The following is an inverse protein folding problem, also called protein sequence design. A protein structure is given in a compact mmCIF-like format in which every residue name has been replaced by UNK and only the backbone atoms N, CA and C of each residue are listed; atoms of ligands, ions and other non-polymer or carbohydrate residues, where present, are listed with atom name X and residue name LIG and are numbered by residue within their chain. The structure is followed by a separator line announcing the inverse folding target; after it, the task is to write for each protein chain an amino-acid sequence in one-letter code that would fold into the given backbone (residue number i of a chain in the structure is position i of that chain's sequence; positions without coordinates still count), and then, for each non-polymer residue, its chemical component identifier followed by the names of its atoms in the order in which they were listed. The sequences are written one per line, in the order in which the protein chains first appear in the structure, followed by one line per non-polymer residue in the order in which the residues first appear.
data_IF_260879947213
#
_entry.id   IF_260879947213
#
_cell.length_a   1.000
_cell.length_b   1.000
_cell.length_c   1.000
_cell.angle_alpha   90.00
_cell.angle_beta   90.00
_cell.angle_gamma   90.00
#
_symmetry.space_group_name_H-M   'P 1'
#
loop_
_entity.id
_entity.type
_entity.pdbx_description
1 polymer ?
#
# COMPACT_ATOMS: atom_id res chain seq x y z
N UNK A 1 -24.37 65.48 -40.99
CA UNK A 1 -23.95 64.91 -39.79
C UNK A 1 -23.80 63.74 -39.39
N UNK A 2 -22.51 63.12 -39.48
CA UNK A 2 -22.14 62.21 -38.70
C UNK A 2 -21.42 61.92 -37.42
N UNK A 3 -22.25 60.81 -36.97
CA UNK A 3 -21.81 60.31 -35.46
C UNK A 3 -21.12 59.43 -35.73
N UNK A 4 -19.87 59.17 -35.67
CA UNK A 4 -18.88 58.14 -35.77
C UNK A 4 -19.08 56.84 -34.70
N UNK A 5 -19.80 55.75 -34.44
CA UNK A 5 -19.44 54.85 -33.59
C UNK A 5 -18.57 54.08 -33.44
N UNK A 6 -17.68 54.32 -32.35
CA UNK A 6 -16.36 53.60 -31.44
C UNK A 6 -17.05 52.12 -31.24
N UNK A 7 -16.96 50.74 -31.75
CA UNK A 7 -16.90 50.04 -31.29
C UNK A 7 -15.80 49.58 -29.90
N UNK A 8 -15.49 49.28 -29.01
CA UNK A 8 -14.32 48.30 -28.59
C UNK A 8 -14.41 47.52 -28.69
N UNK A 9 -14.14 46.39 -28.73
CA UNK A 9 -13.71 45.12 -28.73
C UNK A 9 -13.09 45.13 -27.53
N UNK A 10 -13.78 44.27 -26.55
CA UNK A 10 -12.84 43.84 -25.08
C UNK A 10 -12.52 42.56 -25.10
N UNK A 11 -11.21 42.61 -26.09
CA UNK A 11 -10.52 41.13 -26.21
C UNK A 11 -10.02 40.95 -24.63
N UNK A 12 -10.56 39.77 -24.37
CA UNK A 12 -10.29 39.02 -22.55
C UNK A 12 -9.23 38.00 -23.07
N UNK A 13 -7.97 38.66 -23.34
CA UNK A 13 -6.73 37.66 -22.78
C UNK A 13 -7.10 36.94 -22.10
N UNK A 14 -7.31 35.70 -22.38
CA UNK A 14 -7.25 34.15 -21.60
C UNK A 14 -5.50 34.05 -21.25
N UNK A 15 -5.59 34.39 -20.42
CA UNK A 15 -4.03 33.71 -20.15
C UNK A 15 -3.74 32.35 -20.04
N UNK A 16 -3.51 31.78 -20.55
CA UNK A 16 -2.95 30.47 -20.50
C UNK A 16 -2.02 30.74 -19.63
N UNK A 17 -1.78 30.13 -18.26
CA UNK A 17 -1.35 29.54 -17.36
C UNK A 17 -0.32 28.65 -17.77
N UNK A 18 0.47 28.75 -18.77
CA UNK A 18 1.88 27.74 -18.82
C UNK A 18 2.33 27.08 -17.55
N UNK A 19 1.94 25.94 -16.97
CA UNK A 19 2.85 25.61 -16.41
C UNK A 19 4.21 25.43 -16.72
N UNK A 20 4.90 26.43 -16.32
CA UNK A 20 6.41 26.32 -16.01
C UNK A 20 6.99 25.23 -15.73
N UNK A 21 6.77 24.34 -16.38
CA UNK A 21 7.78 23.10 -16.38
C UNK A 21 9.47 23.90 -15.86
N UNK A 22 9.53 23.53 -14.75
CA UNK A 22 11.22 23.93 -14.21
C UNK A 22 11.71 23.34 -14.74
N UNK A 23 13.03 23.68 -15.77
CA UNK A 23 13.58 23.29 -16.26
C UNK A 23 15.10 22.65 -15.56
N UNK A 24 14.69 21.74 -15.26
CA UNK A 24 16.25 20.49 -14.91
C UNK A 24 16.66 20.81 -15.87
N UNK A 25 18.06 21.59 -15.31
CA UNK A 25 19.28 21.15 -15.50
C UNK A 25 19.93 20.67 -16.13
N UNK A 26 19.54 19.81 -17.37
CA UNK A 26 20.44 18.49 -17.76
C UNK A 26 20.70 17.29 -16.50
N UNK A 27 20.10 17.80 -15.46
CA UNK A 27 20.27 16.78 -14.55
C UNK A 27 19.75 15.35 -14.49
N UNK A 28 20.33 14.63 -14.68
CA UNK A 28 19.31 12.81 -14.12
C UNK A 28 19.36 12.33 -13.12
N UNK A 29 18.34 11.97 -12.32
CA UNK A 29 18.04 11.80 -11.32
C UNK A 29 18.05 10.16 -11.36
N UNK A 30 18.81 9.20 -10.17
CA UNK A 30 19.25 7.59 -9.81
C UNK A 30 18.31 7.32 -8.92
N UNK A 31 17.53 6.69 -8.58
CA UNK A 31 16.78 6.34 -8.22
C UNK A 31 16.43 4.86 -8.22
N UNK A 32 17.09 4.53 -6.59
CA UNK A 32 17.17 2.82 -5.86
C UNK A 32 15.09 2.40 -5.52
N UNK A 33 15.20 1.55 -5.99
CA UNK A 33 13.54 1.23 -5.52
C UNK A 33 14.04 -0.30 -5.10
N UNK A 34 13.82 -0.43 -3.31
CA UNK A 34 13.44 -1.39 -3.07
C UNK A 34 12.17 -1.76 -3.07
N UNK A 35 12.04 -3.02 -3.62
CA UNK A 35 10.55 -4.28 -3.81
C UNK A 35 10.69 -5.22 -2.38
N UNK A 36 9.66 -5.24 -1.40
CA UNK A 36 9.83 -6.52 -0.53
C UNK A 36 9.78 -8.02 -1.20
N UNK A 37 9.09 -7.74 -2.20
CA UNK A 37 8.79 -9.01 -3.12
C UNK A 37 7.76 -8.91 -3.93
N UNK A 38 7.45 -9.47 -4.94
CA UNK A 38 6.65 -9.78 -6.12
C UNK A 38 4.83 -9.95 -5.80
N UNK A 39 4.27 -9.28 -5.52
CA UNK A 39 2.55 -9.34 -5.67
C UNK A 39 1.82 -8.33 -6.00
N UNK A 40 0.44 -8.12 -6.20
CA UNK A 40 -0.31 -7.15 -7.42
C UNK A 40 0.11 -5.86 -6.68
N UNK A 41 -0.30 -5.35 -5.53
CA UNK A 41 -0.39 -4.53 -4.86
C UNK A 41 1.08 -4.14 -5.02
N UNK A 42 1.88 -4.30 -4.43
CA UNK A 42 3.68 -3.81 -4.51
C UNK A 42 3.74 -3.38 -6.09
N UNK A 43 3.85 -4.29 -6.97
CA UNK A 43 3.83 -3.91 -8.15
C UNK A 43 3.16 -2.70 -9.07
N UNK A 44 1.99 -2.82 -8.33
CA UNK A 44 0.90 -1.51 -8.79
C UNK A 44 1.93 0.15 -8.30
N UNK A 45 2.21 -0.21 -6.88
CA UNK A 45 2.16 0.90 -5.84
C UNK A 45 4.18 1.08 -7.15
N UNK A 46 4.60 0.32 -6.98
CA UNK A 46 5.72 0.55 -8.02
C UNK A 46 5.77 1.25 -9.13
N UNK A 47 4.69 0.73 -10.14
CA UNK A 47 4.77 1.29 -11.36
C UNK A 47 3.94 2.65 -11.30
N UNK A 48 3.37 2.84 -10.39
CA UNK A 48 2.69 4.27 -9.58
C UNK A 48 3.69 5.30 -9.80
N UNK A 49 4.17 5.04 -8.68
CA UNK A 49 5.49 5.99 -8.33
C UNK A 49 6.55 6.15 -9.91
N UNK A 50 7.20 5.08 -10.95
CA UNK A 50 7.78 5.34 -11.79
C UNK A 50 7.19 5.93 -12.87
N UNK A 51 5.64 5.76 -13.43
CA UNK A 51 4.94 6.63 -14.24
C UNK A 51 4.70 8.36 -13.80
N UNK A 52 4.54 8.57 -12.03
CA UNK A 52 4.35 10.15 -11.98
C UNK A 52 5.91 10.37 -12.17
N UNK A 53 6.95 10.03 -12.18
CA UNK A 53 8.31 10.58 -12.35
C UNK A 53 8.35 10.65 -13.56
N UNK A 54 8.42 9.83 -14.32
CA UNK A 54 8.61 9.87 -16.43
C UNK A 54 7.79 10.37 -16.05
N UNK A 55 6.77 10.91 -15.95
CA UNK A 55 5.72 11.64 -16.27
C UNK A 55 6.16 13.35 -15.97
N UNK A 56 6.88 13.74 -15.20
CA UNK A 56 7.23 15.20 -14.86
C UNK A 56 8.48 15.46 -15.53
N UNK A 57 9.68 13.98 -15.30
CA UNK A 57 10.79 14.31 -15.33
C UNK A 57 11.31 13.96 -17.24
N UNK A 58 10.23 12.98 -17.56
CA UNK A 58 10.76 12.40 -18.73
C UNK A 58 12.19 11.43 -18.88
N UNK A 59 12.91 11.74 -19.70
CA UNK A 59 14.29 10.99 -19.70
C UNK A 59 15.24 11.27 -19.02
N UNK A 60 15.10 12.57 -17.32
CA UNK A 60 16.01 12.98 -16.79
C UNK A 60 15.80 12.06 -15.46
N UNK A 61 15.17 10.65 -15.40
CA UNK A 61 14.93 9.94 -14.32
C UNK A 61 15.51 8.21 -14.75
N UNK A 62 16.36 7.89 -14.07
CA UNK A 62 16.79 6.72 -13.92
C UNK A 62 15.68 5.39 -12.72
N UNK A 63 15.65 4.04 -13.08
CA UNK A 63 15.57 3.53 -11.52
C UNK A 63 16.40 2.68 -11.99
N UNK A 64 16.68 1.65 -10.61
CA UNK A 64 17.37 0.80 -10.12
C UNK A 64 16.23 -0.07 -9.10
N UNK A 65 15.27 -0.83 -9.92
CA UNK A 65 14.44 -1.74 -9.15
C UNK A 65 15.20 -3.16 -8.66
N UNK A 66 15.15 -3.38 -7.47
CA UNK A 66 15.54 -4.64 -6.91
C UNK A 66 14.83 -5.28 -5.70
N UNK A 67 14.55 -6.35 -5.83
CA UNK A 67 13.52 -7.51 -5.14
C UNK A 67 14.39 -8.43 -4.07
N UNK A 68 13.51 -7.86 -2.92
CA UNK A 68 14.25 -8.24 -1.90
C UNK A 68 13.52 -9.95 -1.55
N UNK A 69 12.57 -10.39 -2.25
CA UNK A 69 12.22 -11.73 -2.01
C UNK A 69 11.82 -12.15 -0.34
N UNK A 70 11.53 -11.18 -0.31
CA UNK A 70 10.52 -11.22 1.34
C UNK A 70 11.65 -11.28 2.17
N UNK A 71 12.84 -11.34 1.76
CA UNK A 71 13.75 -11.30 2.67
C UNK A 71 14.29 -9.91 3.18
N UNK A 72 14.30 -9.87 4.95
CA UNK A 72 14.88 -8.77 5.33
C UNK A 72 16.43 -8.62 4.99
N UNK A 73 16.72 -9.24 4.89
CA UNK A 73 18.74 -9.29 4.88
C UNK A 73 18.66 -8.74 3.69
N UNK A 74 18.04 -9.49 2.40
CA UNK A 74 18.26 -8.92 0.75
C UNK A 74 18.08 -7.76 0.95
N UNK A 75 16.67 -6.77 1.57
CA UNK A 75 16.54 -5.47 1.86
C UNK A 75 17.49 -4.70 2.02
N UNK A 76 17.65 -4.93 3.30
CA UNK A 76 19.45 -4.36 3.87
C UNK A 76 20.52 -4.69 2.71
N UNK A 77 20.84 -5.65 2.10
CA UNK A 77 21.90 -5.40 1.41
C UNK A 77 21.70 -4.62 0.06
N UNK A 78 20.11 -4.06 -0.72
CA UNK A 78 20.12 -3.79 -1.86
C UNK A 78 19.69 -2.65 -0.95
N UNK A 79 19.81 -1.79 -0.07
CA UNK A 79 20.11 -0.47 0.22
C UNK A 79 21.18 0.03 0.50
N UNK A 80 21.81 -0.78 1.12
CA UNK A 80 23.08 -0.34 1.26
C UNK A 80 24.07 -0.02 -0.16
N UNK A 81 23.32 -1.14 -0.77
CA UNK A 81 24.08 -1.04 -2.67
C UNK A 81 23.73 0.63 -2.91
N UNK A 82 22.70 1.01 -3.18
CA UNK A 82 21.98 2.22 -2.80
C UNK A 82 22.66 2.87 -2.83
N UNK A 83 22.81 3.24 -1.05
CA UNK A 83 24.26 3.98 -0.53
C UNK A 83 25.52 4.35 -1.26
N UNK A 84 26.04 3.28 -1.35
CA UNK A 84 27.24 3.14 -1.68
C UNK A 84 27.08 3.76 -3.24
N UNK A 85 25.97 3.58 -4.34
CA UNK A 85 25.96 4.37 -5.62
C UNK A 85 26.01 5.27 -5.75
N UNK A 86 25.26 6.07 -4.71
CA UNK A 86 24.69 7.27 -4.29
C UNK A 86 23.42 7.64 -5.07
N UNK A 87 22.84 6.87 -5.03
CA UNK A 87 21.50 7.53 -5.99
C UNK A 87 20.69 8.64 -5.31
N UNK A 88 20.24 9.16 -5.74
CA UNK A 88 19.35 11.01 -5.34
C UNK A 88 18.55 10.75 -4.38
N UNK A 89 17.89 9.21 -4.34
CA UNK A 89 16.36 9.05 -3.62
C UNK A 89 16.18 7.57 -3.34
N UNK A 90 16.06 7.19 -2.42
CA UNK A 90 15.76 5.49 -2.02
C UNK A 90 13.87 5.20 -2.34
N UNK A 91 13.33 4.88 -2.78
CA UNK A 91 12.05 4.22 -2.86
C UNK A 91 12.09 2.93 -2.02
N UNK A 92 11.54 2.90 -0.96
CA UNK A 92 11.31 1.46 -0.33
C UNK A 92 9.80 1.24 0.04
N UNK A 93 9.40 0.34 -1.08
CA UNK A 93 7.97 -0.23 -1.26
C UNK A 93 7.93 -1.16 0.16
N UNK A 94 7.06 -1.45 0.57
CA UNK A 94 6.77 -2.14 2.32
C UNK A 94 7.16 -1.78 3.52
N UNK A 95 6.86 -1.52 4.57
CA UNK A 95 7.56 -1.88 5.85
C UNK A 95 8.81 -1.98 5.79
N UNK A 96 9.29 -3.18 5.79
CA UNK A 96 10.61 -3.77 6.01
C UNK A 96 11.99 -3.58 4.83
N UNK A 97 11.39 -3.15 3.68
CA UNK A 97 12.22 -2.00 3.22
C UNK A 97 12.87 -0.80 3.37
N UNK A 98 11.55 -0.62 4.41
CA UNK A 98 11.59 1.23 5.17
C UNK A 98 12.71 1.15 6.48
N UNK A 99 12.30 -0.33 7.01
CA UNK A 99 13.31 0.13 7.81
C UNK A 99 15.02 -0.24 7.56
N UNK A 100 14.73 -0.92 6.63
CA UNK A 100 16.28 -1.49 5.87
C UNK A 100 17.22 -0.13 5.49
N UNK A 101 16.23 0.63 4.93
CA UNK A 101 16.87 1.83 3.50
C UNK A 101 17.30 3.22 5.15
N UNK A 102 16.21 3.40 6.07
CA UNK A 102 16.27 3.68 7.70
C UNK A 102 17.80 3.53 8.06
N UNK A 103 17.51 2.33 8.06
CA UNK A 103 19.44 1.54 8.93
C UNK A 103 20.28 2.28 8.06
N UNK A 104 20.42 2.00 6.56
CA UNK A 104 21.54 2.56 5.68
C UNK A 104 21.71 3.86 5.42
N UNK A 105 20.96 4.95 5.38
CA UNK A 105 21.46 6.15 5.97
C UNK A 105 20.24 6.93 6.13
N UNK A 106 21.31 8.08 6.87
CA UNK A 106 20.45 9.36 7.04
C UNK A 106 20.49 10.49 6.61
N UNK A 107 21.00 10.49 5.72
CA UNK A 107 21.26 11.98 4.42
C UNK A 107 20.64 11.34 2.60
N UNK A 108 20.86 10.24 2.49
CA UNK A 108 20.13 10.59 1.38
C UNK A 108 18.27 9.94 1.46
N UNK A 109 17.41 11.03 0.81
CA UNK A 109 16.06 11.30 0.77
C UNK A 109 15.39 9.98 0.66
N UNK A 110 14.32 9.49 1.63
CA UNK A 110 13.98 7.97 1.50
C UNK A 110 12.35 8.50 1.86
N UNK A 111 11.62 7.51 0.51
CA UNK A 111 10.46 7.58 0.57
C UNK A 111 9.87 6.30 0.68
N UNK A 112 8.84 6.36 1.68
CA UNK A 112 8.51 5.09 2.07
C UNK A 112 6.95 4.97 1.04
N UNK A 113 6.38 3.63 0.32
CA UNK A 113 5.17 3.52 0.23
C UNK A 113 4.59 1.98 0.50
N UNK A 114 3.27 1.79 0.47
CA UNK A 114 2.86 0.38 1.08
C UNK A 114 3.58 0.34 2.28
N UNK A 115 3.67 1.62 3.33
CA UNK A 115 3.77 1.41 4.75
C UNK A 115 2.56 1.29 5.76
N UNK A 116 2.30 0.66 6.56
CA UNK A 116 0.75 1.03 7.35
C UNK A 116 1.07 1.86 8.13
N UNK A 117 2.13 1.73 8.85
CA UNK A 117 2.27 2.80 10.23
C UNK A 117 3.54 3.06 10.11
N UNK A 118 4.10 4.43 9.99
CA UNK A 118 5.28 5.04 10.37
C UNK A 118 5.89 4.97 11.47
N UNK A 119 5.28 5.66 12.03
CA UNK A 119 5.40 5.05 14.09
C UNK A 119 6.20 4.19 14.67
N UNK A 120 5.12 3.15 14.08
CA UNK A 120 5.68 1.60 14.79
C UNK A 120 6.90 1.09 13.59
N UNK A 121 7.14 1.30 12.40
CA UNK A 121 8.01 0.65 11.68
C UNK A 121 8.92 1.71 11.95
N UNK A 122 9.42 2.75 12.37
CA UNK A 122 10.73 3.47 12.74
C UNK A 122 10.88 3.58 14.02
N UNK A 123 9.59 3.11 15.04
CA UNK A 123 9.60 3.20 16.81
C UNK A 123 9.66 5.12 17.24
N UNK A 124 8.82 5.59 16.74
CA UNK A 124 8.26 6.98 16.40
C UNK A 124 7.28 7.08 17.63
N UNK A 125 8.02 7.70 18.95
CA UNK A 125 6.96 7.71 20.58
C UNK A 125 6.01 8.85 20.02
N UNK A 126 6.84 10.23 19.53
CA UNK A 126 5.71 11.89 19.25
C UNK A 126 5.51 11.65 17.67
N UNK A 127 4.56 10.64 17.45
CA UNK A 127 4.21 10.82 15.88
C UNK A 127 3.74 12.41 15.74
N UNK A 128 4.16 12.74 14.92
CA UNK A 128 2.85 14.25 14.61
C UNK A 128 2.68 14.23 12.83
N UNK A 129 2.76 13.28 12.24
CA UNK A 129 2.19 13.32 10.67
C UNK A 129 3.51 13.66 10.20
N UNK A 130 4.86 13.83 10.42
CA UNK A 130 6.23 13.89 9.59
C UNK A 130 6.92 13.03 10.79
N UNK A 131 8.11 12.30 10.02
CA UNK A 131 8.66 11.32 10.93
C UNK A 131 10.27 12.30 11.33
N UNK A 132 10.33 13.58 10.83
CA UNK A 132 11.32 14.65 11.62
C UNK A 132 12.78 14.45 11.20
N UNK A 133 12.53 13.13 10.10
CA UNK A 133 14.03 12.86 9.54
C UNK A 133 14.09 12.29 8.14
N UNK A 134 14.74 12.24 7.56
CA UNK A 134 15.08 12.20 5.93
C UNK A 134 14.27 10.90 5.27
N UNK A 135 12.91 10.54 6.15
CA UNK A 135 12.08 9.85 5.47
C UNK A 135 10.57 10.48 5.38
N UNK A 136 10.13 10.45 4.54
CA UNK A 136 8.66 10.51 4.72
C UNK A 136 7.93 9.61 3.98
N UNK A 137 7.06 9.61 3.16
CA UNK A 137 6.32 8.76 1.81
C UNK A 137 4.42 8.62 2.21
N UNK A 138 4.19 7.70 1.83
CA UNK A 138 2.45 6.85 1.93
C UNK A 138 2.11 5.60 2.77
N UNK A 139 0.98 6.39 3.40
CA UNK A 139 0.56 4.94 4.27
C UNK A 139 -0.39 4.70 3.17
N UNK A 140 -0.63 3.01 3.54
CA UNK A 140 -1.36 2.02 3.24
C UNK A 140 -2.99 1.71 4.16
N UNK A 141 -2.27 2.25 5.22
CA UNK A 141 -3.26 2.09 6.61
C UNK A 141 -4.71 1.90 6.06
N UNK A 142 -5.58 0.45 6.07
CA UNK A 142 -7.02 0.52 5.51
C UNK A 142 -7.91 1.06 6.93
N UNK A 143 -9.15 1.41 6.19
CA UNK A 143 -10.12 1.33 7.60
C UNK A 143 -10.00 0.34 8.52
N UNK A 144 -9.63 0.22 9.26
CA UNK A 144 -9.82 -1.30 10.18
C UNK A 144 -11.12 -1.73 10.57
N UNK A 145 -12.03 -0.59 10.94
CA UNK A 145 -13.20 -0.97 11.71
C UNK A 145 -14.23 -1.04 10.64
N UNK A 146 -14.06 -0.41 9.64
CA UNK A 146 -14.83 -0.80 8.49
C UNK A 146 -14.96 -2.22 8.08
N UNK A 147 -13.54 -2.69 7.89
CA UNK A 147 -13.30 -3.88 7.38
C UNK A 147 -14.04 -4.89 8.40
N UNK A 148 -13.77 -4.70 9.49
CA UNK A 148 -14.93 -5.77 10.61
C UNK A 148 -16.11 -5.52 10.53
N UNK A 149 -16.48 -4.16 10.07
CA UNK A 149 -17.84 -4.13 10.18
C UNK A 149 -18.43 -4.79 8.44
N UNK A 150 -17.71 -4.86 7.98
CA UNK A 150 -17.84 -5.28 6.65
C UNK A 150 -18.28 -6.81 6.21
N UNK A 151 -17.25 -7.54 7.43
CA UNK A 151 -17.14 -8.75 7.79
C UNK A 151 -18.67 -9.25 8.85
N UNK A 152 -19.29 -8.20 9.30
CA UNK A 152 -20.09 -8.53 10.03
C UNK A 152 -21.38 -8.73 9.56
N UNK A 153 -21.72 -7.34 8.32
CA UNK A 153 -22.53 -7.08 7.13
C UNK A 153 -22.66 -8.67 6.28
N UNK A 154 -21.94 -8.73 5.95
CA UNK A 154 -21.46 -10.10 5.18
C UNK A 154 -22.04 -11.60 6.27
N UNK A 155 -21.89 -11.85 7.04
CA UNK A 155 -21.20 -12.87 8.14
C UNK A 155 -22.26 -12.35 9.52
N UNK A 156 -23.65 -12.14 9.52
CA UNK A 156 -24.20 -11.87 11.14
C UNK A 156 -24.38 -12.70 11.93
N UNK A 157 -23.82 -14.14 11.50
CA UNK A 157 -23.97 -15.32 12.18
C UNK A 157 -22.43 -15.93 12.68
N UNK A 158 -21.62 -15.13 12.30
CA UNK A 158 -20.38 -15.28 12.71
C UNK A 158 -19.83 -15.31 14.35
N UNK A 159 -19.53 -16.81 15.11
CA UNK A 159 -19.28 -17.03 15.85
C UNK A 159 -17.72 -16.78 16.23
N UNK A 160 -16.88 -16.99 15.37
CA UNK A 160 -15.46 -17.60 15.42
C UNK A 160 -14.74 -17.08 14.34
N UNK A 161 -13.60 -15.56 14.54
CA UNK A 161 -13.01 -15.05 13.32
C UNK A 161 -11.32 -15.10 13.76
N UNK A 162 -10.71 -16.44 12.28
CA UNK A 162 -9.80 -16.69 12.39
C UNK A 162 -8.18 -15.66 11.74
N UNK A 163 -7.83 -14.87 12.80
CA UNK A 163 -7.23 -14.08 12.25
C UNK A 163 -5.73 -14.22 11.55
N UNK A 164 -5.40 -14.67 10.42
CA UNK A 164 -4.58 -15.19 9.69
C UNK A 164 -2.99 -14.14 9.26
N UNK A 165 -2.33 -14.08 9.47
CA UNK A 165 -1.04 -13.42 9.41
C UNK A 165 0.30 -13.95 9.55
N UNK A 166 1.32 -12.91 9.10
CA UNK A 166 2.57 -13.04 9.23
C UNK A 166 3.18 -12.73 10.51
N UNK A 167 3.89 -13.20 11.56
CA UNK A 167 4.12 -12.77 12.84
C UNK A 167 5.55 -12.11 12.66
N UNK A 168 6.46 -12.22 11.13
CA UNK A 168 7.59 -11.23 11.26
C UNK A 168 7.30 -9.98 10.25
N UNK A 169 6.03 -9.70 9.98
CA UNK A 169 5.48 -8.30 9.67
C UNK A 169 4.79 -7.43 10.63
N UNK A 170 5.74 -6.32 11.30
CA UNK A 170 5.46 -5.63 11.73
C UNK A 170 4.26 -4.24 11.64
N UNK A 171 3.64 -4.68 9.74
CA UNK A 171 2.44 -3.70 9.51
C UNK A 171 1.29 -4.68 10.03
N UNK A 172 1.65 -6.23 9.63
CA UNK A 172 0.19 -7.43 9.55
C UNK A 172 0.43 -7.20 11.37
N UNK A 173 1.19 -7.38 12.40
CA UNK A 173 1.14 -7.45 13.88
C UNK A 173 0.33 -6.06 14.01
N UNK A 174 0.72 -4.86 13.66
CA UNK A 174 -0.44 -3.59 13.67
C UNK A 174 -1.31 -3.43 13.03
N UNK A 175 -1.96 -4.26 12.08
CA UNK A 175 -3.12 -4.32 11.95
C UNK A 175 -3.93 -5.08 12.67
N UNK A 176 -3.49 -6.68 13.08
CA UNK A 176 -4.43 -7.64 13.53
C UNK A 176 -4.76 -6.97 15.01
N UNK A 177 -3.99 -6.27 15.90
CA UNK A 177 -4.61 -5.52 17.07
C UNK A 177 -5.37 -4.56 16.79
N UNK A 178 -5.65 -4.12 15.98
CA UNK A 178 -6.48 -3.11 15.66
C UNK A 178 -8.06 -3.86 15.31
N UNK A 179 -7.88 -4.83 14.54
CA UNK A 179 -8.80 -6.03 14.35
C UNK A 179 -9.26 -6.26 14.76
N UNK A 180 -8.70 -6.78 16.44
CA UNK A 180 -9.03 -7.46 17.61
C UNK A 180 -9.49 -6.50 18.23
N UNK A 181 -9.45 -4.94 18.34
CA UNK A 181 -9.82 -3.97 19.61
C UNK A 181 -11.31 -4.23 18.75
N UNK A 182 -11.73 -4.07 17.50
CA UNK A 182 -12.86 -4.06 16.89
C UNK A 182 -13.90 -5.12 17.46
N UNK A 183 -13.26 -6.60 17.14
CA UNK A 183 -13.99 -8.00 17.68
C UNK A 183 -14.15 -7.84 18.98
N UNK A 184 -13.23 -7.35 19.61
CA UNK A 184 -13.42 -7.36 21.42
C UNK A 184 -14.59 -6.16 21.57
N UNK A 185 -14.64 -5.09 21.14
CA UNK A 185 -15.62 -4.18 20.98
C UNK A 185 -17.46 -4.62 20.82
N UNK A 186 -17.30 -5.62 19.82
CA UNK A 186 -18.35 -6.15 19.55
C UNK A 186 -18.77 -7.42 19.72
N UNK A 187 -17.77 -7.76 20.64
CA UNK A 187 -18.13 -8.89 21.82
C UNK A 187 -18.27 -10.34 20.45
N UNK A 188 -17.36 -10.47 19.70
CA UNK A 188 -17.18 -11.37 18.72
C UNK A 188 -15.41 -11.98 18.77
N UNK A 189 -15.88 -13.62 19.24
CA UNK A 189 -14.52 -14.17 19.43
C UNK A 189 -13.76 -14.34 18.32
N UNK A 190 -12.60 -14.57 18.40
CA UNK A 190 -11.37 -14.87 17.51
C UNK A 190 -10.35 -15.90 18.23
N UNK A 191 -9.35 -15.95 17.02
CA UNK A 191 -8.15 -16.63 17.38
C UNK A 191 -7.30 -16.17 16.43
N UNK A 192 -5.94 -15.95 16.84
CA UNK A 192 -4.51 -15.67 16.36
C UNK A 192 -3.92 -17.22 15.35
N UNK A 193 -3.91 -16.98 14.24
CA UNK A 193 -3.46 -18.00 13.42
C UNK A 193 -1.47 -17.58 12.55
N UNK A 194 -0.72 -17.24 13.13
CA UNK A 194 0.58 -16.83 12.84
C UNK A 194 1.15 -17.54 12.06
N UNK A 195 2.04 -17.17 11.19
CA UNK A 195 2.84 -18.05 10.52
C UNK A 195 4.48 -17.41 10.28
N UNK A 196 5.24 -18.03 10.06
CA UNK A 196 6.71 -17.50 10.26
C UNK A 196 7.26 -16.81 8.98
N UNK A 197 6.74 -18.22 7.38
CA UNK A 197 7.16 -17.59 6.13
C UNK A 197 6.21 -18.56 5.51
N UNK A 198 6.49 -18.49 4.47
CA UNK A 198 5.40 -19.21 3.75
C UNK A 198 5.09 -20.97 3.18
N UNK A 199 6.22 -21.18 3.81
CA UNK A 199 6.00 -22.80 4.30
C UNK A 199 5.07 -23.11 5.22
N UNK A 200 4.56 -22.43 6.10
CA UNK A 200 3.73 -22.63 7.47
C UNK A 200 2.27 -22.05 6.94
N UNK A 201 1.62 -21.34 5.68
CA UNK A 201 1.14 -21.03 4.96
C UNK A 201 -0.54 -22.23 4.57
N UNK A 202 0.37 -23.26 4.41
CA UNK A 202 -0.75 -24.12 3.86
C UNK A 202 -1.53 -25.22 5.47
N UNK A 203 -0.30 -25.14 6.30
CA UNK A 203 -0.52 -26.13 7.60
C UNK A 203 -1.20 -25.43 7.99
N UNK A 204 -1.12 -23.86 8.41
CA UNK A 204 -2.16 -22.86 9.54
C UNK A 204 -3.18 -22.41 9.01
N UNK A 205 -3.49 -22.08 7.51
CA UNK A 205 -4.42 -22.25 7.03
C UNK A 205 -5.47 -22.88 7.05
N UNK A 206 -5.35 -24.31 6.98
CA UNK A 206 -5.66 -25.59 6.97
C UNK A 206 -6.06 -25.77 8.82
N UNK A 207 -5.53 -25.51 9.78
CA UNK A 207 -5.93 -25.61 11.17
C UNK A 207 -6.95 -23.70 11.52
N UNK A 208 -6.80 -23.34 10.33
CA UNK A 208 -7.54 -22.05 10.68
C UNK A 208 -9.00 -21.97 10.50
N UNK A 209 -9.02 -23.00 8.90
CA UNK A 209 -9.91 -23.42 8.37
C UNK A 209 -11.10 -24.34 8.65
N UNK A 210 -10.12 -25.77 9.85
CA UNK A 210 -11.26 -26.30 10.63
C UNK A 210 -11.89 -25.84 12.16
N UNK A 211 -11.29 -24.13 12.71
CA UNK A 211 -11.59 -24.02 13.48
C UNK A 211 -12.88 -23.16 13.62
N UNK A 212 -12.55 -22.16 12.18
CA UNK A 212 -13.50 -20.69 12.39
C UNK A 212 -14.27 -20.43 11.31
N UNK A 213 -15.22 -19.53 11.31
CA UNK A 213 -16.57 -19.19 10.45
C UNK A 213 -16.01 -18.55 9.35
N UNK A 214 -14.77 -17.43 9.35
CA UNK A 214 -14.22 -16.79 8.79
C UNK A 214 -13.01 -16.11 9.11
N UNK A 215 -12.13 -16.34 8.33
CA UNK A 215 -10.96 -15.91 8.12
C UNK A 215 -10.78 -13.96 8.27
N UNK A 216 -10.13 -13.32 8.45
CA UNK A 216 -9.45 -12.13 8.02
C UNK A 216 -8.22 -11.98 7.95
N UNK A 217 -7.50 -11.80 6.56
CA UNK A 217 -5.83 -11.37 6.25
C UNK A 217 -5.76 -10.20 6.25
N UNK A 218 -5.06 -9.55 7.47
CA UNK A 218 -4.61 -8.03 6.91
C UNK A 218 -4.00 -7.91 5.78
N UNK A 219 -3.77 -6.54 5.11
CA UNK A 219 -2.11 -5.85 4.25
C UNK A 219 -1.24 -6.87 4.78
N UNK A 220 -0.89 -7.99 4.48
CA UNK A 220 0.11 -8.70 4.16
C UNK A 220 0.96 -9.14 3.39
N UNK A 221 2.18 -9.19 2.85
CA UNK A 221 2.76 -9.33 1.59
C UNK A 221 3.08 -10.44 1.83
N UNK A 222 3.46 -11.21 3.19
CA UNK A 222 4.30 -12.83 3.06
C UNK A 222 2.63 -13.58 2.35
N UNK A 223 1.47 -13.16 2.88
CA UNK A 223 0.53 -13.97 2.34
C UNK A 223 -0.18 -13.90 1.12
N UNK A 224 0.21 -12.14 0.40
CA UNK A 224 -0.33 -11.39 -0.24
C UNK A 224 0.95 -11.94 -2.05
N UNK A 225 1.52 -13.31 -1.31
CA UNK A 225 2.66 -13.54 -2.62
C UNK A 225 2.44 -15.07 -2.66
N UNK A 226 1.37 -15.59 -1.91
CA UNK A 226 1.20 -16.77 -1.96
C UNK A 226 -0.37 -17.27 -1.68
N UNK A 227 -1.39 -16.13 -2.38
CA UNK A 227 -2.91 -16.45 -2.28
C UNK A 227 -3.27 -18.12 -2.69
N UNK A 228 -3.09 -18.64 -3.63
CA UNK A 228 -3.06 -19.42 -4.23
C UNK A 228 -2.97 -20.64 -3.58
N UNK A 229 -1.65 -20.88 -2.42
CA UNK A 229 -2.13 -21.36 -1.32
C UNK A 229 -2.88 -21.64 -0.53
N UNK A 230 -3.29 -20.45 0.10
CA UNK A 230 -4.82 -20.32 0.66
C UNK A 230 -5.73 -21.04 0.40
N UNK A 231 -5.98 -20.13 -1.09
CA UNK A 231 -7.68 -20.36 -1.86
C UNK A 231 -7.24 -21.97 -1.67
N UNK A 232 -6.15 -22.70 -1.98
CA UNK A 232 -6.87 -24.26 -2.55
C UNK A 232 -7.08 -25.08 -0.95
N UNK A 233 -6.80 -24.69 0.18
CA UNK A 233 -7.33 -24.83 1.27
C UNK A 233 -8.56 -24.26 1.80
N UNK A 234 -9.08 -22.83 1.58
CA UNK A 234 -10.26 -22.61 1.97
C UNK A 234 -11.89 -22.99 1.32
N UNK A 235 -10.96 -22.53 0.31
CA UNK A 235 -12.37 -23.24 -0.98
C UNK A 235 -12.81 -24.13 -0.59
N UNK A 236 -12.01 -25.66 -0.65
CA UNK A 236 -13.15 -26.91 -0.50
C UNK A 236 -13.53 -26.39 1.07
N UNK A 237 -13.01 -26.75 1.78
CA UNK A 237 -13.12 -26.15 3.23
C UNK A 237 -14.88 -24.84 3.13
N UNK A 238 -14.77 -24.39 2.13
CA UNK A 238 -15.77 -23.51 2.15
C UNK A 238 -15.62 -22.24 3.13
N UNK A 239 -14.86 -21.88 4.10
CA UNK A 239 -14.72 -20.78 4.53
C UNK A 239 -14.20 -19.70 3.90
N UNK A 240 -14.66 -18.72 4.57
CA UNK A 240 -15.11 -17.53 3.40
C UNK A 240 -13.37 -16.49 4.50
N UNK A 241 -12.68 -15.50 3.11
CA UNK A 241 -11.59 -14.92 3.37
C UNK A 241 -12.38 -13.11 3.16
N UNK A 242 -12.02 -12.54 4.20
CA UNK A 242 -12.31 -10.97 4.11
C UNK A 242 -10.52 -11.09 4.34
N UNK A 243 -10.17 -9.92 3.23
CA UNK A 243 -9.20 -9.58 2.51
C UNK A 243 -8.82 -7.61 3.24
N UNK A 244 -7.35 -7.72 3.57
CA UNK A 244 -6.72 -6.47 4.02
C UNK A 244 -6.96 -5.44 2.80
N UNK A 245 -6.66 -6.33 1.54
CA UNK A 245 -6.34 -5.56 0.23
C UNK A 245 -7.00 -6.43 -0.97
N UNK A 246 -6.97 -5.30 -2.17
CA UNK A 246 -7.36 -6.34 -3.71
C UNK A 246 -6.66 -7.57 -3.78
N UNK A 247 -5.30 -7.50 -4.05
CA UNK A 247 -4.55 -8.45 -4.07
C UNK A 247 -4.70 -10.33 -3.52
N UNK A 248 -5.04 -9.73 -2.24
CA UNK A 248 -5.04 -11.14 -1.25
C UNK A 248 -6.77 -11.57 -1.99
N UNK A 249 -7.71 -10.26 -1.97
CA UNK A 249 -8.67 -10.75 -2.24
C UNK A 249 -9.29 -11.12 -3.62
N UNK A 250 -8.67 -10.85 -4.74
CA UNK A 250 -8.51 -11.46 -5.70
C UNK A 250 -7.92 -13.01 -6.08
N UNK A 251 -7.07 -13.11 -5.05
CA UNK A 251 -6.46 -14.10 -4.52
C UNK A 251 -7.74 -15.67 -3.59
N UNK A 252 -7.89 -15.18 -3.26
CA UNK A 252 -8.62 -15.89 -1.92
C UNK A 252 -9.64 -15.41 -1.28
N UNK A 253 -9.74 -13.71 -0.98
CA UNK A 253 -10.71 -13.46 -0.56
C UNK A 253 -12.32 -13.23 -1.07
N UNK A 254 -13.54 -13.27 -0.11
CA UNK A 254 -14.50 -12.85 -0.84
C UNK A 254 -14.53 -11.35 -0.47
N UNK A 255 -14.33 -10.42 0.07
CA UNK A 255 -14.82 -9.05 -0.23
C UNK A 255 -13.41 -8.34 0.55
N UNK A 256 -13.22 -6.99 0.19
CA UNK A 256 -12.15 -5.96 0.86
C UNK A 256 -12.92 -4.76 0.67
N UNK A 257 -11.68 -4.04 1.70
CA UNK A 257 -11.87 -2.36 1.58
C UNK A 257 -10.71 -1.80 1.83
N UNK A 258 -10.45 -1.79 0.69
CA UNK A 258 -9.31 -1.58 -0.26
C UNK A 258 -8.78 -0.05 -0.93
N UNK A 259 -7.34 0.56 -0.93
CA UNK A 259 -7.28 2.00 -1.14
C UNK A 259 -6.85 0.84 -2.81
N UNK A 260 -6.13 1.83 -3.86
CA UNK A 260 -5.59 1.86 -5.12
C UNK A 260 -4.15 1.91 -4.39
N UNK A 261 -3.27 1.27 -4.84
CA UNK A 261 -1.97 1.08 -4.77
C UNK A 261 -0.98 1.83 -5.88
N UNK A 262 -2.05 1.07 -7.03
CA UNK A 262 -1.44 2.54 -7.97
C UNK A 262 -1.13 3.63 -7.43
N UNK A 263 -2.37 4.16 -7.52
CA UNK A 263 -2.74 5.68 -7.04
C UNK A 263 -1.66 6.11 -5.84
N UNK A 264 -1.69 5.43 -4.73
CA UNK A 264 -0.68 5.45 -3.87
C UNK A 264 0.70 5.54 -4.52
N UNK A 265 1.63 4.59 -4.64
CA UNK A 265 2.64 4.77 -5.50
C UNK A 265 3.07 6.20 -6.43
N UNK A 266 1.37 6.34 -6.88
CA UNK A 266 1.89 7.84 -7.75
C UNK A 266 1.77 9.11 -7.10
N UNK A 267 1.19 9.48 -5.85
CA UNK A 267 1.22 9.87 -5.33
C UNK A 267 2.57 10.36 -4.22
N UNK A 268 3.41 9.18 -4.16
CA UNK A 268 4.94 9.24 -3.38
C UNK A 268 5.71 9.68 -4.98
N UNK A 269 5.32 8.97 -5.97
CA UNK A 269 6.22 9.67 -6.94
C UNK A 269 6.30 11.11 -7.05
N UNK A 270 4.76 11.91 -7.23
CA UNK A 270 4.79 13.13 -6.62
C UNK A 270 6.04 13.93 -5.77
N UNK A 271 5.30 12.87 -4.38
CA UNK A 271 6.83 13.77 -3.48
C UNK A 271 7.90 13.60 -3.77
N UNK A 272 8.21 12.49 -4.53
CA UNK A 272 9.85 12.38 -4.91
C UNK A 272 10.18 13.48 -6.33
N UNK A 273 8.86 14.12 -6.99
CA UNK A 273 9.70 15.50 -7.70
C UNK A 273 9.29 16.52 -7.07
N UNK A 274 8.84 16.57 -5.88
CA UNK A 274 8.70 17.62 -4.96
C UNK A 274 10.14 17.69 -3.88
N UNK A 275 10.59 16.78 -4.09
CA UNK A 275 12.32 16.58 -3.22
C UNK A 275 13.19 17.52 -4.26
N UNK A 276 13.03 16.39 -5.14
CA UNK A 276 14.22 16.45 -6.79
C UNK A 276 14.45 17.47 -7.66
N UNK A 277 13.48 18.20 -7.85
CA UNK A 277 13.17 19.05 -8.81
C UNK A 277 12.52 20.46 -8.22
N UNK A 278 11.54 20.59 -7.14
CA UNK A 278 11.16 21.76 -6.19
C UNK A 278 12.14 21.75 -5.16
N UNK A 279 12.80 20.87 -4.61
CA UNK A 279 13.46 21.36 -2.96
C UNK A 279 12.67 21.16 -1.88
N UNK A 280 11.68 20.62 -2.12
CA UNK A 280 11.01 20.35 -0.42
C UNK A 280 11.56 19.69 0.32
N UNK A 281 11.84 19.93 1.44
CA UNK A 281 12.25 19.54 2.72
C UNK A 281 11.59 18.18 3.12
N UNK A 282 12.04 17.44 2.69
CA UNK A 282 11.97 15.79 3.30
C UNK A 282 11.31 15.83 4.95
N UNK A 283 11.79 16.33 5.66
CA UNK A 283 12.25 16.41 6.87
C UNK A 283 10.88 16.94 7.86
N UNK A 284 9.92 17.74 6.99
CA UNK A 284 8.88 18.09 7.52
C UNK A 284 7.39 18.38 6.67
N UNK A 285 8.18 16.90 5.58
CA UNK A 285 6.83 16.29 5.21
C UNK A 285 6.51 15.60 5.51
N UNK A 286 4.87 15.95 5.57
CA UNK A 286 3.81 15.27 6.32
C UNK A 286 3.93 13.38 5.42
N UNK A 287 3.69 12.31 6.15
CA UNK A 287 3.19 11.18 5.67
C UNK A 287 1.37 11.46 4.69
N UNK A 288 1.27 10.85 3.81
CA UNK A 288 0.13 11.14 2.97
C UNK A 288 -0.29 9.94 2.78
N UNK A 289 -1.97 9.43 2.90
CA UNK A 289 -2.43 8.92 3.32
C UNK A 289 -3.77 8.47 1.59
N UNK A 290 -4.21 7.42 1.28
CA UNK A 290 -4.94 7.15 0.36
C UNK A 290 -6.13 8.00 0.36
N UNK A 291 -6.39 8.72 -0.46
CA UNK A 291 -7.92 9.60 -0.41
C UNK A 291 -9.15 8.76 -0.54
N UNK A 292 -9.11 7.59 -0.91
CA UNK A 292 -10.29 6.92 -1.12
C UNK A 292 -9.93 5.32 -1.22
N UNK A 293 -11.19 4.77 -0.36
CA UNK A 293 -11.59 3.34 0.30
C UNK A 293 -12.31 3.59 -0.99
N UNK A 294 -12.35 1.89 -1.41
CA UNK A 294 -13.40 1.23 -2.11
C UNK A 294 -13.85 -0.54 -1.30
N UNK A 295 -15.05 -0.43 -1.59
CA UNK A 295 -15.55 -1.87 -1.25
C UNK A 295 -15.29 -2.69 -2.89
N UNK A 296 -14.96 -3.70 -2.49
CA UNK A 296 -14.75 -4.65 -3.72
C UNK A 296 -14.94 -6.05 -3.02
N UNK A 297 -15.61 -6.96 -3.69
CA UNK A 297 -15.59 -8.53 -3.60
C UNK A 297 -15.15 -9.40 -5.09
N UNK A 298 -14.91 -10.61 -5.12
CA UNK A 298 -14.24 -11.50 -5.78
C UNK A 298 -15.82 -12.14 -6.27
N UNK A 299 -16.35 -11.61 -7.31
CA UNK A 299 -17.84 -12.16 -7.60
C UNK A 299 -17.56 -14.15 -7.87
N UNK A 300 -16.43 -14.44 -8.73
CA UNK A 300 -16.20 -15.82 -8.43
C UNK A 300 -16.29 -16.75 -7.31
N UNK A 301 -15.41 -16.36 -6.29
CA UNK A 301 -15.20 -16.95 -5.05
C UNK A 301 -16.72 -16.79 -4.05
N UNK A 302 -17.26 -15.52 -4.18
CA UNK A 302 -19.01 -15.71 -3.56
C UNK A 302 -19.97 -16.50 -4.22
N UNK A 303 -19.69 -16.67 -5.73
CA UNK A 303 -20.01 -17.82 -5.89
C UNK A 303 -20.53 -18.85 -6.04
N UNK A 304 -18.87 -19.32 -5.83
CA UNK A 304 -18.76 -20.88 -5.29
C UNK A 304 -18.97 -20.99 -4.10
N UNK A 305 -19.08 -20.25 -2.98
CA UNK A 305 -19.46 -20.26 -1.56
C UNK A 305 -21.14 -20.16 -1.29
N UNK A 306 -21.72 -19.40 -2.16
CA UNK A 306 -22.68 -19.07 -2.07
C UNK A 306 -23.56 -17.94 -1.61
N UNK A 307 -22.55 -16.85 -1.65
CA UNK A 307 -22.47 -15.48 -0.79
C UNK A 307 -22.90 -14.54 -2.16
N UNK A 308 -24.08 -13.81 -1.78
CA UNK A 308 -24.97 -13.15 -1.88
C UNK A 308 -24.30 -11.37 -2.16
N UNK A 309 -23.44 -10.66 -2.62
CA UNK A 309 -23.04 -9.97 -2.82
C UNK A 309 -23.75 -8.22 -2.86
N UNK A 310 -24.11 -7.84 -2.28
CA UNK A 310 -25.64 -6.67 -2.81
C UNK A 310 -24.38 -5.42 -2.16
N UNK A 311 -24.31 -4.72 -3.30
CA UNK A 311 -24.02 -3.27 -3.53
C UNK A 311 -22.19 -3.07 -3.34
N UNK A 312 -21.27 -4.01 -4.12
CA UNK A 312 -19.84 -3.73 -3.86
C UNK A 312 -19.96 -3.86 -5.21
N UNK A 313 -18.47 -3.14 -5.49
CA UNK A 313 -17.50 -3.11 -6.90
C UNK A 313 -17.42 -4.29 -7.13
N UNK A 314 -17.25 -5.08 -8.70
CA UNK A 314 -16.76 -6.37 -9.17
C UNK A 314 -15.48 -6.14 -9.33
N UNK A 315 -14.31 -7.12 -8.15
CA UNK A 315 -13.14 -7.24 -8.78
C UNK A 315 -13.09 -8.01 -10.26
N UNK A 316 -12.49 -7.35 -11.19
CA UNK A 316 -12.26 -8.21 -12.33
C UNK A 316 -11.42 -9.60 -12.29
N UNK A 317 -11.48 -10.63 -12.64
CA UNK A 317 -10.88 -11.68 -12.86
C UNK A 317 -9.84 -11.51 -13.60
#
# INVERSE_FOLDING_TARGET
YEIASCLVGSEMCIRDRATSAASTDGKVYNIGICQLVEHEALDAATQGFQDALKEKLGDNVKFDLQNAQGEQTTAATICNGFVSDGVDLILANATSPLQSAAAATTTIPILGTSVTDYATALEISDWSGATGRNISGTSDLAPIEEQEAMLKELFPDVKQVGLLYCSAEANSLYQIQLFEAALDKDGIAYKEYAIADTNEVQSVTTAAAGECDVLYIPTDNTLASVTETVYNVVAPAKIPVIAGEEGICNGCGVATLSISYYDLGYATGEMAYEILAEGADITTMDVRYAPNVTKKYNAKICEELGITAVSYTHLRA
#
